data_IF_991196507670
#
_entry.id   IF_991196507670
#
_cell.length_a   1.000
_cell.length_b   1.000
_cell.length_c   1.000
_cell.angle_alpha   90.00
_cell.angle_beta   90.00
_cell.angle_gamma   90.00
#
_symmetry.space_group_name_H-M   'P 1'
#
loop_
_entity.id
_entity.type
_entity.pdbx_description
1 polymer ?
#
# COMPACT_ATOMS: atom_id res chain seq x y z
N UNK A 1 -4.60 -14.19 8.03
CA UNK A 1 -5.02 -14.09 8.82
C UNK A 1 -4.17 -13.49 9.60
N UNK A 2 -3.01 -14.37 9.96
CA UNK A 2 -1.96 -14.25 10.84
C UNK A 2 -0.95 -13.10 10.64
N UNK A 3 -0.70 -12.60 9.48
CA UNK A 3 -0.24 -11.48 9.76
C UNK A 3 -1.27 -10.05 10.47
N UNK A 4 -2.27 -10.07 10.42
CA UNK A 4 -3.16 -9.11 10.66
C UNK A 4 -3.30 -9.55 12.35
N UNK A 5 -2.55 -10.80 13.09
CA UNK A 5 -3.12 -10.62 14.49
C UNK A 5 -1.52 -10.41 15.05
N UNK A 6 -0.48 -10.87 14.14
CA UNK A 6 0.94 -10.26 15.19
C UNK A 6 0.62 -8.15 14.58
N UNK A 7 0.20 -7.75 13.45
CA UNK A 7 0.27 -6.60 13.34
C UNK A 7 -0.28 -6.17 14.72
N UNK A 8 -1.49 -6.36 15.25
CA UNK A 8 -1.85 -6.43 16.23
C UNK A 8 -1.12 -6.24 17.58
N UNK A 9 -0.45 -7.36 17.86
CA UNK A 9 0.64 -7.61 18.37
C UNK A 9 1.45 -6.22 18.63
N UNK A 10 1.98 -6.00 17.94
CA UNK A 10 2.81 -4.56 17.06
C UNK A 10 2.40 -3.41 17.53
N UNK A 11 0.98 -3.08 17.98
CA UNK A 11 0.32 -2.16 18.40
C UNK A 11 -0.47 -1.25 16.91
N UNK A 12 -0.41 -2.59 15.93
CA UNK A 12 -1.25 -1.67 14.79
C UNK A 12 -2.11 -2.69 14.80
N UNK A 13 -3.36 -1.91 15.17
CA UNK A 13 -4.83 -2.88 15.26
C UNK A 13 -5.60 -2.53 13.96
N UNK A 14 -6.22 -3.31 12.86
CA UNK A 14 -7.19 -3.26 11.99
C UNK A 14 -8.67 -3.59 13.16
N UNK A 15 -8.81 -2.00 13.18
CA UNK A 15 -10.09 -1.66 14.11
C UNK A 15 -11.45 -1.90 13.01
N UNK A 16 -11.63 -1.50 11.81
CA UNK A 16 -12.53 -1.44 10.74
C UNK A 16 -12.17 -1.49 9.20
N UNK A 17 -13.02 -2.04 8.67
CA UNK A 17 -12.77 -2.42 6.93
C UNK A 17 -14.04 -2.75 6.34
N UNK A 18 -14.28 -1.48 5.55
CA UNK A 18 -15.31 -2.12 4.23
C UNK A 18 -14.47 -1.73 3.38
N UNK A 19 -15.50 -1.23 1.90
CA UNK A 19 -14.56 -1.87 0.49
C UNK A 19 -14.66 -0.58 -0.08
N UNK A 20 -14.73 0.34 0.60
CA UNK A 20 -14.21 2.16 0.52
C UNK A 20 -13.38 2.96 1.82
N UNK A 21 -13.01 2.05 2.85
CA UNK A 21 -12.60 2.91 4.14
C UNK A 21 -12.10 1.66 4.85
N UNK A 22 -10.79 2.56 5.50
CA UNK A 22 -10.06 1.57 6.61
C UNK A 22 -10.00 2.47 7.95
N UNK A 23 -9.77 1.68 8.89
CA UNK A 23 -9.60 2.37 9.79
C UNK A 23 -8.56 1.63 10.92
N UNK A 24 -6.98 2.08 10.96
CA UNK A 24 -6.19 1.65 11.89
C UNK A 24 -6.12 2.21 12.98
N UNK A 25 -6.06 1.17 14.51
CA UNK A 25 -5.89 1.86 15.51
C UNK A 25 -4.75 1.41 15.57
N UNK A 26 -3.73 2.76 16.01
CA UNK A 26 -2.17 2.31 16.56
C UNK A 26 -1.84 2.83 17.96
N UNK A 27 -0.78 2.22 18.61
CA UNK A 27 -0.17 2.36 19.50
C UNK A 27 -0.98 3.85 20.28
N UNK A 28 -1.34 4.16 21.40
CA UNK A 28 -1.42 4.91 22.41
C UNK A 28 -3.36 5.56 21.81
N UNK A 29 -4.14 5.03 21.35
CA UNK A 29 -5.20 5.68 21.15
C UNK A 29 -5.62 6.10 20.15
N UNK A 30 -4.56 6.30 19.10
CA UNK A 30 -4.73 6.95 18.23
C UNK A 30 -5.47 5.89 16.66
N UNK A 31 -6.24 6.94 15.95
CA UNK A 31 -7.11 6.66 14.91
C UNK A 31 -6.42 6.61 13.50
N UNK A 32 -6.52 6.22 12.75
CA UNK A 32 -5.49 6.62 11.60
C UNK A 32 -6.98 6.41 10.70
N UNK A 33 -7.75 7.00 9.55
CA UNK A 33 -8.34 6.74 8.48
C UNK A 33 -7.53 6.98 7.49
N UNK A 34 -7.81 5.88 6.18
CA UNK A 34 -7.81 5.77 5.19
C UNK A 34 -9.25 5.49 4.30
N UNK A 35 -9.54 6.00 2.76
CA UNK A 35 -10.39 5.82 1.76
C UNK A 35 -9.21 4.93 0.65
N UNK A 36 -10.21 3.77 0.87
CA UNK A 36 -9.73 3.11 -0.15
C UNK A 36 -10.39 3.10 -1.52
N UNK A 37 -9.58 3.30 -2.43
CA UNK A 37 -9.79 4.47 -4.29
C UNK A 37 -9.77 3.19 -4.68
N UNK A 38 -8.79 2.13 -4.79
CA UNK A 38 -8.91 0.84 -5.46
C UNK A 38 -8.73 0.07 -5.13
N UNK A 39 -8.94 -1.58 -5.48
CA UNK A 39 -8.35 -2.93 -5.09
C UNK A 39 -8.57 -3.75 -6.05
N UNK A 40 -6.93 -4.16 -6.33
CA UNK A 40 -6.43 -5.23 -6.92
C UNK A 40 -6.67 -6.41 -6.23
N UNK A 41 -7.92 -7.11 -6.64
CA UNK A 41 -7.74 -8.50 -5.87
C UNK A 41 -6.62 -9.43 -6.01
N UNK A 42 -6.57 -10.23 -5.27
CA UNK A 42 -5.51 -11.92 -6.00
C UNK A 42 -6.25 -12.73 -6.28
N UNK A 43 -5.95 -13.01 -7.61
CA UNK A 43 -6.01 -13.98 -8.52
C UNK A 43 -4.76 -14.92 -8.67
N UNK A 44 -5.39 -16.04 -8.94
CA UNK A 44 -3.88 -17.51 -9.15
C UNK A 44 -3.02 -17.04 -10.05
N UNK A 45 -3.48 -16.49 -11.17
CA UNK A 45 -2.74 -16.03 -12.10
C UNK A 45 -1.55 -14.25 -11.90
N UNK A 46 -2.31 -13.77 -11.29
CA UNK A 46 -1.22 -12.46 -10.89
C UNK A 46 -0.40 -12.50 -9.85
N UNK A 47 -0.88 -13.79 -8.58
CA UNK A 47 0.22 -14.47 -7.65
C UNK A 47 0.28 -13.31 -6.97
N UNK A 48 -1.12 -12.10 -6.77
CA UNK A 48 -0.54 -10.37 -5.98
C UNK A 48 -1.68 -9.78 -5.67
N UNK A 49 -1.60 -9.21 -4.50
CA UNK A 49 -2.90 -8.20 -4.02
C UNK A 49 -2.52 -6.82 -4.02
N UNK A 50 -3.02 -6.10 -3.92
CA UNK A 50 -2.73 -4.79 -4.17
C UNK A 50 -3.65 -3.48 -3.95
N UNK A 51 -3.71 -2.38 -3.29
CA UNK A 51 -4.88 -1.37 -2.80
C UNK A 51 -4.41 -0.29 -3.15
N UNK A 52 -4.66 0.58 -3.21
CA UNK A 52 -4.61 2.05 -3.85
C UNK A 52 -5.76 2.66 -2.26
N UNK A 53 -4.88 3.74 -1.52
CA UNK A 53 -5.32 4.10 -0.30
C UNK A 53 -4.77 5.71 -0.36
N UNK A 54 -5.73 6.65 -0.07
CA UNK A 54 -5.56 7.90 0.70
C UNK A 54 -5.46 8.09 2.15
N UNK A 55 -4.53 8.20 2.87
CA UNK A 55 -4.56 8.99 3.95
C UNK A 55 -5.94 10.29 4.44
N UNK A 56 -6.82 10.19 4.93
CA UNK A 56 -7.43 11.17 5.31
C UNK A 56 -7.25 12.38 5.71
N UNK A 57 -6.24 12.39 6.44
CA UNK A 57 -5.55 13.77 7.01
C UNK A 57 -4.09 14.13 6.23
N UNK A 58 -3.37 13.19 5.39
CA UNK A 58 -2.31 13.86 5.05
C UNK A 58 -2.41 14.21 3.55
N UNK A 59 -3.96 13.59 2.72
CA UNK A 59 -4.00 13.69 1.42
C UNK A 59 -3.03 12.79 0.46
N UNK A 60 -2.40 11.89 1.29
CA UNK A 60 -1.32 11.35 0.57
C UNK A 60 -2.02 9.81 -0.12
N UNK A 61 -1.95 9.77 -1.23
CA UNK A 61 -2.38 8.56 -2.24
C UNK A 61 -0.95 7.66 -1.82
N UNK A 62 -0.86 6.29 -1.74
CA UNK A 62 -0.65 5.66 -2.09
C UNK A 62 -0.95 4.10 -2.29
N UNK A 63 -0.05 3.74 -3.26
CA UNK A 63 -0.09 2.50 -3.75
C UNK A 63 0.59 0.91 -3.10
N UNK A 64 0.14 0.27 -2.05
CA UNK A 64 0.21 -1.24 -1.25
C UNK A 64 0.09 -2.04 -2.07
N UNK A 65 1.32 -2.98 -2.34
CA UNK A 65 1.17 -4.34 -3.03
C UNK A 65 2.03 -5.42 -2.63
N UNK A 66 1.26 -6.61 -2.14
CA UNK A 66 1.82 -8.20 -1.40
C UNK A 66 1.45 -9.13 -2.74
N UNK A 67 2.82 -10.09 -3.12
CA UNK A 67 2.63 -11.03 -3.93
C UNK A 67 4.04 -11.80 -3.63
N UNK A 68 3.75 -12.86 -4.66
CA UNK A 68 5.12 -13.65 -4.52
C UNK A 68 6.53 -13.26 -5.34
N UNK A 69 7.31 -13.46 -4.72
CA UNK A 69 8.83 -12.49 -4.99
C UNK A 69 8.83 -12.29 -6.26
N UNK A 70 9.07 -13.70 -6.68
CA UNK A 70 9.23 -13.51 -8.54
C UNK A 70 7.82 -12.26 -9.30
N UNK A 71 7.10 -12.40 -9.28
CA UNK A 71 6.05 -10.98 -9.38
C UNK A 71 6.56 -10.26 -9.33
N UNK A 72 6.45 -10.03 -7.73
CA UNK A 72 7.13 -8.63 -7.23
C UNK A 72 8.05 -8.22 -7.67
N UNK A 73 9.38 -8.80 -7.68
CA UNK A 73 10.61 -8.50 -8.50
C UNK A 73 10.78 -7.84 -9.83
N UNK A 74 9.67 -8.21 -10.71
CA UNK A 74 9.49 -7.60 -12.42
C UNK A 74 8.86 -6.49 -12.13
N UNK A 75 8.16 -5.80 -11.18
CA UNK A 75 7.28 -4.71 -10.93
C UNK A 75 8.41 -3.61 -10.48
N UNK A 76 9.16 -4.19 -9.14
CA UNK A 76 10.36 -3.57 -8.41
C UNK A 76 11.14 -2.70 -9.07
N UNK A 77 11.55 -3.46 -10.68
CA UNK A 77 12.48 -3.44 -11.59
C UNK A 77 12.13 -2.44 -12.24
N UNK A 78 10.65 -2.75 -12.35
CA UNK A 78 9.52 -1.78 -13.76
C UNK A 78 10.12 -0.34 -13.01
N UNK A 79 9.55 -0.63 -11.51
CA UNK A 79 9.29 0.85 -11.19
C UNK A 79 11.01 1.84 -10.73
N UNK A 80 11.98 1.19 -10.31
CA UNK A 80 13.07 1.84 -10.64
C UNK A 80 13.54 2.04 -12.35
N UNK A 81 13.16 1.71 -13.32
CA UNK A 81 13.39 1.50 -14.50
C UNK A 81 12.47 3.07 -14.51
N UNK A 82 11.18 3.38 -14.19
CA UNK A 82 10.73 4.13 -14.61
C UNK A 82 11.01 5.59 -13.75
N UNK A 83 11.40 5.21 -12.38
CA UNK A 83 12.13 6.30 -11.24
C UNK A 83 13.42 6.97 -12.56
N UNK A 84 14.05 6.11 -12.71
CA UNK A 84 15.00 6.72 -13.39
C UNK A 84 15.42 7.31 -14.37
N UNK A 85 14.02 6.96 -15.35
CA UNK A 85 13.73 7.48 -16.29
C UNK A 85 13.17 8.89 -16.25
N UNK A 86 12.65 9.23 -15.13
CA UNK A 86 12.18 10.58 -15.42
C UNK A 86 12.69 11.43 -13.95
N UNK A 87 13.44 11.01 -13.46
CA UNK A 87 14.48 11.81 -12.79
C UNK A 87 15.57 12.09 -14.16
N UNK A 88 16.14 11.42 -14.67
CA UNK A 88 16.98 11.84 -16.47
C UNK A 88 16.14 12.22 -16.94
N UNK A 89 15.12 12.41 -17.20
CA UNK A 89 14.44 13.50 -18.37
C UNK A 89 13.47 14.60 -17.84
N UNK A 90 13.83 14.82 -16.32
CA UNK A 90 13.51 15.88 -16.13
C UNK A 90 14.26 17.42 -16.07
N UNK A 91 13.92 18.01 -16.61
CA UNK A 91 14.98 19.37 -17.04
C UNK A 91 15.14 20.46 -15.76
N UNK A 92 14.39 20.21 -14.76
CA UNK A 92 14.60 21.21 -13.94
C UNK A 92 15.37 21.40 -12.49
N UNK A 93 16.44 20.50 -12.57
CA UNK A 93 17.74 20.48 -11.90
C UNK A 93 19.22 20.78 -12.47
N UNK A 94 19.31 21.85 -13.44
CA UNK A 94 20.55 22.42 -13.71
C UNK A 94 20.70 23.31 -13.28
#
# INVERSE_FOLDING_TARGET
VALVQWTEQVGVKLAKRDLASMHLELSGNRIKSFQILHLFPFTSESKRMGIIVRDEHTDEVSLIMKGADTVMAQMVWLFYFFRSFYYTSSPLMQ
#
